data_IF_351913914569
#
_entry.id   IF_351913914569
#
_cell.length_a   1.000
_cell.length_b   1.000
_cell.length_c   1.000
_cell.angle_alpha   90.00
_cell.angle_beta   90.00
_cell.angle_gamma   90.00
#
_symmetry.space_group_name_H-M   'P 1'
#
loop_
_entity.id
_entity.type
_entity.pdbx_description
1 polymer ?
#
# COMPACT_ATOMS: atom_id res chain seq x y z
N UNK A 1 -12.10 -1.45 13.07
CA UNK A 1 -11.42 0.04 12.95
C UNK A 1 -11.46 0.10 11.43
N UNK A 2 -12.05 0.65 10.59
CA UNK A 2 -11.66 0.68 9.03
C UNK A 2 -11.17 2.41 9.08
N UNK A 3 -10.90 2.31 7.66
CA UNK A 3 -10.73 3.92 7.27
C UNK A 3 -12.39 3.89 6.09
N UNK A 4 -12.85 5.05 6.49
CA UNK A 4 -14.18 5.25 5.38
C UNK A 4 -14.24 5.17 4.40
N UNK A 5 -14.65 4.58 3.46
CA UNK A 5 -14.48 5.15 1.77
C UNK A 5 -13.28 5.24 1.23
N UNK A 6 -12.52 3.65 1.37
CA UNK A 6 -10.96 3.84 0.44
C UNK A 6 -11.07 3.86 -0.57
N UNK A 7 -10.21 4.59 -1.35
CA UNK A 7 -10.10 4.51 -2.62
C UNK A 7 -10.48 3.46 -3.90
N UNK A 8 -12.05 3.99 -4.37
CA UNK A 8 -12.71 2.55 -5.26
C UNK A 8 -12.42 3.59 -6.40
N UNK A 9 -11.91 2.74 -7.40
CA UNK A 9 -11.37 3.03 -8.83
C UNK A 9 -12.63 2.11 -9.57
N UNK A 10 -13.28 3.24 -10.72
CA UNK A 10 -14.18 2.79 -11.51
C UNK A 10 -13.34 1.94 -12.94
N UNK A 11 -14.06 0.73 -13.06
CA UNK A 11 -13.30 0.37 -14.39
C UNK A 11 -14.27 -0.14 -15.74
N UNK A 12 -14.17 -0.45 -16.43
CA UNK A 12 -15.33 -0.71 -17.36
C UNK A 12 -15.81 -1.71 -17.14
N UNK A 13 -17.33 -1.75 -17.60
CA UNK A 13 -17.95 -2.70 -17.77
C UNK A 13 -18.64 -2.84 -15.78
N UNK A 14 -18.59 -1.71 -15.52
CA UNK A 14 -19.00 -1.76 -13.81
C UNK A 14 -18.15 -2.50 -13.06
N UNK A 15 -17.25 -2.93 -13.15
CA UNK A 15 -16.15 -3.29 -12.22
C UNK A 15 -15.31 -1.94 -11.33
N UNK A 16 -15.44 -2.46 -10.28
CA UNK A 16 -14.59 -1.53 -9.04
C UNK A 16 -13.74 -2.19 -8.33
N UNK A 17 -12.86 -1.36 -8.42
CA UNK A 17 -11.35 -1.97 -8.09
C UNK A 17 -11.15 -0.88 -6.51
N UNK A 18 -10.58 -1.13 -5.75
CA UNK A 18 -10.31 -1.30 -4.26
C UNK A 18 -8.82 -0.80 -4.30
N UNK A 19 -8.51 0.43 -4.34
CA UNK A 19 -7.25 0.86 -4.86
C UNK A 19 -6.25 0.26 -6.22
N UNK A 20 -5.19 0.33 -6.68
CA UNK A 20 -4.30 0.33 -7.73
C UNK A 20 -3.93 -1.04 -7.94
N UNK A 21 -3.67 -1.32 -8.84
CA UNK A 21 -3.02 -2.13 -9.30
C UNK A 21 -1.68 -1.66 -10.19
N UNK A 22 -0.28 -2.86 -9.93
CA UNK A 22 0.83 -2.96 -10.21
C UNK A 22 0.87 -3.50 -12.35
N UNK A 23 -0.07 -3.92 -12.26
CA UNK A 23 -0.21 -4.28 -13.58
C UNK A 23 -0.92 -3.42 -14.71
N UNK A 24 -1.24 -2.53 -14.11
CA UNK A 24 -1.74 -1.43 -14.77
C UNK A 24 -0.13 -0.15 -15.45
N UNK A 25 0.99 -0.67 -14.72
CA UNK A 25 2.08 0.17 -15.48
C UNK A 25 2.47 -0.05 -16.51
N UNK A 26 2.98 0.31 -17.64
CA UNK A 26 2.92 0.70 -18.79
C UNK A 26 4.39 -0.16 -19.20
N UNK A 27 5.21 -0.13 -17.84
CA UNK A 27 6.79 -0.53 -17.94
C UNK A 27 6.70 -1.42 -17.36
N UNK A 28 7.33 -2.89 -17.41
CA UNK A 28 7.78 -3.81 -17.53
C UNK A 28 8.60 -3.93 -15.53
N UNK A 29 9.37 -2.72 -15.63
CA UNK A 29 9.32 -2.96 -14.35
C UNK A 29 8.64 -2.22 -12.98
N UNK A 30 7.72 -1.42 -13.54
CA UNK A 30 6.55 -1.07 -12.78
C UNK A 30 5.45 -2.59 -12.77
N UNK A 31 5.03 -3.20 -13.66
CA UNK A 31 4.31 -4.20 -13.24
C UNK A 31 4.52 -5.59 -12.90
N UNK A 32 6.11 -5.57 -12.72
CA UNK A 32 6.67 -6.71 -11.56
C UNK A 32 7.51 -6.41 -10.30
N UNK A 33 7.81 -5.23 -10.14
CA UNK A 33 8.12 -4.29 -8.82
C UNK A 33 7.43 -3.35 -8.47
N UNK A 34 6.51 -2.79 -8.86
CA UNK A 34 5.61 -1.69 -8.54
C UNK A 34 4.53 -1.63 -7.48
N UNK A 35 4.72 -2.53 -6.74
CA UNK A 35 3.79 -2.48 -5.44
C UNK A 35 3.99 -1.64 -4.42
N UNK A 36 4.96 -1.31 -4.11
CA UNK A 36 5.32 -0.15 -3.37
C UNK A 36 4.76 1.18 -4.14
N UNK A 37 5.30 1.43 -5.04
CA UNK A 37 4.53 2.59 -5.90
C UNK A 37 3.12 2.72 -5.75
N UNK A 38 2.24 1.57 -5.64
CA UNK A 38 0.99 1.56 -5.84
C UNK A 38 0.72 1.78 -4.16
N UNK A 39 1.16 1.22 -3.32
CA UNK A 39 0.74 1.17 -2.04
C UNK A 39 0.61 2.87 -1.81
N UNK A 40 1.98 3.65 -2.66
CA UNK A 40 1.97 5.05 -2.17
C UNK A 40 0.90 5.56 -2.61
N UNK A 41 0.91 5.31 -3.83
CA UNK A 41 -0.50 6.03 -4.94
C UNK A 41 -1.85 5.93 -4.35
N UNK A 42 -2.15 4.78 -3.36
CA UNK A 42 -3.32 4.34 -2.35
C UNK A 42 -3.37 5.44 -1.60
N UNK A 43 -2.28 5.49 -0.66
CA UNK A 43 -2.40 6.61 0.40
C UNK A 43 -2.01 8.02 0.06
N UNK A 44 -1.60 8.64 -0.64
CA UNK A 44 -1.65 9.69 -1.74
C UNK A 44 -2.93 10.17 -1.71
N UNK A 45 -3.82 9.12 -2.65
CA UNK A 45 -5.10 9.58 -3.19
C UNK A 45 -6.17 9.52 -1.81
N UNK A 46 -5.93 8.67 -1.26
CA UNK A 46 -6.85 8.73 0.23
C UNK A 46 -7.10 9.96 0.69
N UNK A 47 -5.57 9.99 1.24
CA UNK A 47 -4.86 11.44 2.19
C UNK A 47 -6.27 12.45 1.15
N UNK A 48 -5.52 12.58 -0.32
CA UNK A 48 -6.31 13.65 -1.06
C UNK A 48 -7.86 13.98 -0.85
N UNK A 49 -8.46 12.17 -0.69
CA UNK A 49 -9.89 12.07 -0.80
C UNK A 49 -10.84 12.64 0.16
N UNK A 50 -9.69 12.57 1.30
CA UNK A 50 -10.46 12.84 2.54
C UNK A 50 -10.14 13.63 3.11
N UNK A 51 -9.34 14.83 3.13
CA UNK A 51 -8.60 16.41 3.49
C UNK A 51 -8.53 17.17 2.42
N UNK A 52 -9.55 17.95 2.15
CA UNK A 52 -9.72 19.30 1.31
C UNK A 52 -8.25 19.66 1.06
N UNK A 53 -7.57 19.82 2.04
CA UNK A 53 -5.80 20.95 2.12
C UNK A 53 -4.83 20.13 1.56
N UNK A 54 -5.01 18.54 1.62
CA UNK A 54 -4.07 17.88 0.79
C UNK A 54 -4.97 17.37 -0.33
N UNK A 55 -6.01 18.38 -1.56
CA UNK A 55 -6.49 17.31 -2.61
C UNK A 55 -5.65 17.63 -3.63
N UNK A 56 -4.51 18.28 -3.55
CA UNK A 56 -3.27 18.34 -4.43
C UNK A 56 -2.45 17.17 -4.67
N UNK A 57 -2.86 16.27 -3.67
CA UNK A 57 -1.41 14.81 -3.42
C UNK A 57 -2.37 14.22 -4.66
N UNK A 58 -3.43 13.94 -5.26
CA UNK A 58 -3.96 13.40 -6.57
C UNK A 58 -3.60 14.50 -7.59
N UNK A 59 -3.19 13.39 -8.38
CA UNK A 59 -2.99 13.92 -10.01
C UNK A 59 -3.65 13.50 -10.97
N UNK A 60 -4.62 13.01 -10.46
CA UNK A 60 -5.32 12.21 -11.83
C UNK A 60 -6.45 13.77 -11.94
N UNK A 61 -7.42 13.52 -12.85
CA UNK A 61 -8.16 15.05 -12.85
C UNK A 61 -9.40 14.78 -12.24
N UNK A 62 -9.82 13.80 -11.70
CA UNK A 62 -11.27 14.11 -10.98
C UNK A 62 -11.01 12.96 -9.50
N UNK A 63 -10.58 13.59 -8.37
CA UNK A 63 -10.95 12.99 -7.05
C UNK A 63 -12.41 12.68 -6.46
N UNK A 64 -13.20 13.02 -7.07
CA UNK A 64 -14.97 12.54 -6.89
C UNK A 64 -15.41 11.55 -7.36
N UNK A 65 -14.62 11.25 -8.63
CA UNK A 65 -15.34 9.92 -9.58
C UNK A 65 -14.03 9.28 -10.31
N UNK A 66 -13.13 8.60 -9.23
CA UNK A 66 -11.33 7.99 -9.72
C UNK A 66 -12.30 7.09 -11.19
N UNK A 67 -11.57 7.00 -12.13
CA UNK A 67 -11.49 5.93 -13.18
C UNK A 67 -10.15 5.18 -13.41
N UNK A 68 -9.87 4.10 -13.74
CA UNK A 68 -8.76 3.67 -13.94
C UNK A 68 -7.77 4.19 -14.42
N UNK A 69 -8.07 4.61 -15.60
CA UNK A 69 -7.40 5.82 -16.95
C UNK A 69 -6.71 6.82 -15.70
N UNK A 70 -7.60 7.49 -15.09
CA UNK A 70 -7.29 8.47 -13.90
C UNK A 70 -6.57 8.20 -13.00
N UNK A 71 -6.42 7.15 -12.38
CA UNK A 71 -5.62 6.72 -10.95
C UNK A 71 -4.06 6.20 -11.85
N UNK A 72 -4.09 5.55 -13.21
CA UNK A 72 -3.18 5.26 -13.81
C UNK A 72 -2.15 6.78 -13.84
N UNK A 73 -2.84 7.87 -14.48
CA UNK A 73 -1.84 9.52 -14.55
C UNK A 73 -1.42 9.49 -12.99
N UNK A 74 -2.55 9.24 -12.00
CA UNK A 74 -1.72 9.34 -10.47
C UNK A 74 -0.76 8.31 -10.18
N UNK A 75 -1.05 7.54 -10.43
CA UNK A 75 -0.03 6.04 -9.81
C UNK A 75 1.55 6.59 -10.98
N UNK A 76 1.75 6.84 -11.91
CA UNK A 76 2.63 7.57 -12.80
C UNK A 76 3.45 8.52 -12.12
N UNK A 77 2.59 9.68 -11.61
CA UNK A 77 3.35 10.61 -11.30
C UNK A 77 3.80 10.15 -9.90
N UNK A 78 3.17 9.23 -8.89
CA UNK A 78 4.00 9.10 -7.95
C UNK A 78 5.24 8.14 -8.13
N UNK A 79 5.08 7.62 -9.09
CA UNK A 79 6.00 6.23 -9.85
C UNK A 79 7.46 7.11 -9.69
N UNK A 80 7.55 8.81 -9.98
CA UNK A 80 8.67 9.73 -10.42
C UNK A 80 9.18 9.97 -9.05
N UNK A 81 9.43 9.32 -7.88
CA UNK A 81 9.07 9.76 -6.88
C UNK A 81 9.57 8.62 -5.86
N UNK A 82 8.76 7.49 -6.08
CA UNK A 82 8.66 6.11 -5.23
C UNK A 82 9.48 5.32 -6.37
N UNK A 83 10.23 4.90 -6.88
CA UNK A 83 10.66 4.15 -7.78
C UNK A 83 11.24 2.67 -7.18
N UNK A 84 10.59 1.91 -8.06
CA UNK A 84 11.20 0.44 -7.54
C UNK A 84 12.95 0.45 -8.51
N UNK A 85 13.53 0.03 -7.10
CA UNK A 85 15.39 -0.11 -7.26
C UNK A 85 15.29 -1.04 -9.06
N UNK A 86 15.83 -0.36 -9.62
CA UNK A 86 16.50 -0.79 -11.10
C UNK A 86 18.15 -1.41 -10.70
N UNK A 87 18.19 -2.43 -10.91
CA UNK A 87 19.52 -3.09 -10.76
C UNK A 87 20.43 -3.56 -12.32
N UNK A 88 21.58 -2.63 -12.05
CA UNK A 88 22.03 -2.94 -14.04
C UNK A 88 22.28 -3.52 -14.51
N UNK A 89 22.60 -5.06 -14.20
CA UNK A 89 23.63 -5.90 -14.00
C UNK A 89 22.37 -7.14 -14.03
N UNK A 90 20.79 -7.11 -13.79
CA UNK A 90 20.46 -8.54 -13.28
C UNK A 90 19.42 -8.43 -14.36
N UNK A 91 18.74 -9.39 -15.45
CA UNK A 91 17.60 -9.57 -16.37
C UNK A 91 16.60 -9.36 -16.00
N UNK A 92 16.31 -9.07 -14.28
CA UNK A 92 15.14 -9.25 -13.81
C UNK A 92 15.43 -7.55 -13.15
N UNK A 93 14.03 -7.10 -12.61
CA UNK A 93 13.88 -6.69 -11.93
C UNK A 93 13.98 -6.79 -10.53
N UNK A 94 15.16 -6.29 -10.06
CA UNK A 94 15.27 -7.00 -8.45
C UNK A 94 14.37 -6.19 -7.57
N UNK A 95 13.20 -6.37 -6.90
CA UNK A 95 13.03 -6.00 -5.48
C UNK A 95 12.65 -5.03 -5.35
N UNK A 96 11.82 -4.20 -6.15
CA UNK A 96 10.82 -3.18 -5.68
C UNK A 96 11.13 -1.76 -4.65
N UNK A 97 10.29 -1.50 -3.79
CA UNK A 97 11.22 -0.70 -3.30
C UNK A 97 11.59 -1.36 -1.56
N UNK A 98 13.21 -1.87 -1.01
CA UNK A 98 13.62 -2.34 -0.54
C UNK A 98 13.78 -1.92 1.00
N UNK A 99 13.45 -0.37 1.38
CA UNK A 99 13.67 0.37 2.51
C UNK A 99 12.63 1.26 2.68
N UNK A 100 11.86 1.15 3.75
CA UNK A 100 10.97 1.92 4.55
C UNK A 100 11.42 3.19 4.24
N UNK A 101 12.83 3.64 4.43
CA UNK A 101 13.03 5.15 4.37
C UNK A 101 12.83 5.65 2.94
N UNK A 102 13.42 4.87 1.71
CA UNK A 102 13.06 5.02 0.49
C UNK A 102 11.90 5.10 0.09
N UNK A 103 10.73 4.48 0.88
CA UNK A 103 9.81 4.78 0.25
C UNK A 103 9.09 5.96 1.38
N UNK A 104 9.02 6.61 2.59
CA UNK A 104 8.91 7.13 3.29
C UNK A 104 9.98 8.83 2.22
N UNK A 105 10.80 8.33 1.80
CA UNK A 105 11.36 9.53 1.42
C UNK A 105 10.75 10.10 -0.08
N UNK A 106 10.15 9.08 -0.82
CA UNK A 106 9.41 9.17 -2.06
C UNK A 106 8.60 9.81 -2.09
N UNK A 107 7.58 9.68 -0.95
CA UNK A 107 6.16 9.98 -0.75
C UNK A 107 6.50 11.62 -0.38
N UNK A 108 7.36 11.44 0.87
CA UNK A 108 7.83 12.92 1.18
C UNK A 108 8.03 14.23 -0.25
N UNK A 109 8.25 13.35 -0.81
CA UNK A 109 9.49 14.12 -1.71
C UNK A 109 8.14 14.72 -3.28
N UNK A 110 6.95 13.86 -2.92
CA UNK A 110 5.87 13.81 -3.85
C UNK A 110 5.27 14.93 -3.69
N UNK A 111 4.96 14.91 -2.09
CA UNK A 111 4.61 15.82 -1.29
C UNK A 111 4.62 17.28 -1.13
N UNK A 112 6.50 17.60 -1.39
CA UNK A 112 6.86 18.40 -1.32
C UNK A 112 6.31 19.15 -2.85
N UNK A 113 6.07 18.38 -3.56
CA UNK A 113 6.48 18.73 -5.20
C UNK A 113 4.91 19.47 -5.27
N UNK A 114 3.81 19.13 -4.57
CA UNK A 114 2.75 19.83 -4.65
C UNK A 114 2.30 20.14 -3.41
N UNK A 115 3.24 21.19 -3.07
CA UNK A 115 3.32 21.93 -2.03
C UNK A 115 3.14 21.42 -0.28
N UNK A 116 2.41 20.59 -0.41
CA UNK A 116 2.24 19.52 0.81
C UNK A 116 3.26 19.39 1.86
N UNK A 117 3.18 19.73 2.94
CA UNK A 117 4.20 18.92 4.14
C UNK A 117 3.68 17.70 4.42
N UNK A 118 4.24 16.20 4.30
CA UNK A 118 4.15 15.18 5.00
C UNK A 118 5.17 14.34 5.84
N UNK A 119 4.47 14.41 7.02
CA UNK A 119 5.49 13.70 8.38
C UNK A 119 5.51 11.69 8.24
N UNK A 120 6.65 11.65 7.71
CA UNK A 120 6.40 10.15 7.74
C UNK A 120 6.45 9.49 9.19
N UNK A 121 5.77 8.90 9.47
CA UNK A 121 5.89 7.50 10.82
C UNK A 121 6.00 6.21 10.48
N UNK A 122 7.06 5.51 11.07
CA UNK A 122 7.70 4.37 10.79
C UNK A 122 8.21 3.51 11.47
N UNK A 123 7.95 1.83 11.81
CA UNK A 123 8.10 1.16 12.79
C UNK A 123 9.84 0.77 12.48
N UNK A 124 10.80 1.04 12.94
CA UNK A 124 11.95 0.85 12.63
C UNK A 124 12.23 -0.51 12.79
N UNK A 125 12.00 -1.42 14.24
CA UNK A 125 11.48 -2.52 15.18
C UNK A 125 10.76 -2.34 16.14
N UNK A 126 9.51 -3.11 15.61
CA UNK A 126 8.45 -2.82 16.58
C UNK A 126 8.62 -4.58 17.13
N UNK A 127 9.12 -4.69 18.54
CA UNK A 127 9.73 -5.76 19.68
C UNK A 127 8.83 -6.66 19.37
N UNK A 128 7.30 -6.33 19.58
CA UNK A 128 6.02 -7.30 20.00
C UNK A 128 5.16 -6.89 18.90
N UNK A 129 4.52 -7.94 18.79
CA UNK A 129 3.08 -8.17 17.98
C UNK A 129 2.24 -7.36 18.92
N UNK A 130 2.27 -6.70 20.11
CA UNK A 130 1.08 -5.74 20.45
C UNK A 130 1.51 -4.20 19.94
N UNK A 131 2.92 -3.92 19.88
CA UNK A 131 2.92 -2.52 19.27
C UNK A 131 3.17 -2.57 18.00
N UNK A 132 2.57 -3.75 17.23
CA UNK A 132 2.77 -3.53 15.91
C UNK A 132 1.21 -3.18 15.73
N UNK A 133 0.04 -4.09 16.37
CA UNK A 133 -0.76 -3.64 16.69
C UNK A 133 -1.58 -2.02 16.75
N UNK A 134 -1.12 -1.76 17.97
CA UNK A 134 -0.92 -0.01 18.45
C UNK A 134 -0.51 0.51 17.41
N UNK A 135 0.52 0.05 16.43
CA UNK A 135 1.28 1.13 15.64
C UNK A 135 -0.15 1.55 14.44
N UNK A 136 -0.35 0.21 14.06
CA UNK A 136 -1.80 0.00 12.85
C UNK A 136 -2.95 1.23 13.50
N UNK A 137 -3.51 0.63 14.58
CA UNK A 137 -4.49 1.58 15.44
C UNK A 137 -4.27 2.83 14.91
N UNK A 138 -3.00 3.39 15.36
CA UNK A 138 -2.51 5.26 15.71
C UNK A 138 -2.50 5.53 14.05
N UNK A 139 -2.16 4.97 12.83
CA UNK A 139 -2.38 5.57 11.55
C UNK A 139 -3.75 5.29 11.29
N UNK A 140 -4.54 3.84 11.78
CA UNK A 140 -6.08 4.26 10.70
C UNK A 140 -6.62 5.10 11.84
N UNK A 141 -6.52 5.84 13.54
CA UNK A 141 -7.09 6.83 14.10
C UNK A 141 -6.81 8.17 13.84
N UNK A 142 -5.36 8.28 12.86
CA UNK A 142 -5.03 9.96 11.91
C UNK A 142 -5.92 9.74 10.57
N UNK A 143 -7.26 8.95 10.43
CA UNK A 143 -7.31 8.89 9.26
C UNK A 143 -6.37 8.54 8.04
N UNK A 144 -5.52 7.68 8.10
CA UNK A 144 -4.31 7.70 7.32
C UNK A 144 -4.21 5.86 7.13
N UNK A 145 -4.35 5.55 5.37
CA UNK A 145 -3.86 3.90 5.69
C UNK A 145 -2.78 3.90 6.01
N UNK A 146 -1.90 2.47 6.45
CA UNK A 146 -0.93 2.19 6.55
C UNK A 146 -0.14 1.20 5.23
N UNK A 147 0.86 1.78 5.11
CA UNK A 147 1.18 1.29 4.12
C UNK A 147 2.42 0.08 4.97
N UNK A 148 2.29 -1.41 4.36
CA UNK A 148 3.17 -2.58 5.14
C UNK A 148 3.65 -3.30 3.67
N UNK A 149 5.19 -3.59 4.27
CA UNK A 149 5.61 -4.64 3.54
C UNK A 149 5.76 -6.07 4.15
N UNK A 150 5.38 -6.78 3.29
CA UNK A 150 5.52 -8.10 3.96
C UNK A 150 6.70 -8.85 3.80
N UNK A 151 7.94 -9.01 4.20
CA UNK A 151 9.31 -9.72 3.64
C UNK A 151 8.99 -11.15 3.54
N UNK A 152 10.46 -11.57 3.02
CA UNK A 152 10.30 -13.48 2.92
C UNK A 152 10.12 -14.09 4.34
N UNK A 153 9.94 -13.22 4.78
CA UNK A 153 10.17 -14.47 6.65
C UNK A 153 9.19 -14.73 7.21
N UNK A 154 8.10 -13.74 6.67
CA UNK A 154 6.62 -14.07 7.04
C UNK A 154 6.22 -15.33 6.69
N UNK A 155 5.07 -15.92 7.82
CA UNK A 155 4.31 -17.15 7.48
C UNK A 155 3.54 -17.13 6.33
N UNK A 156 2.96 -16.08 6.46
CA UNK A 156 2.35 -15.94 5.17
C UNK A 156 2.51 -15.69 3.80
N UNK A 157 2.61 -16.93 2.75
CA UNK A 157 3.36 -16.98 1.60
C UNK A 157 2.69 -16.51 0.27
N UNK A 158 1.19 -16.85 0.52
CA UNK A 158 0.48 -16.74 -0.48
C UNK A 158 -0.86 -16.22 -0.02
N UNK A 159 -1.53 -15.30 -0.54
CA UNK A 159 -3.29 -15.03 -0.43
C UNK A 159 -4.34 -15.23 -1.55
N UNK A 160 -4.73 -15.67 -1.23
CA UNK A 160 -6.16 -15.97 -1.70
C UNK A 160 -6.71 -14.46 -2.49
N UNK A 161 -6.64 -14.08 -3.74
CA UNK A 161 -7.06 -13.06 -4.57
C UNK A 161 -8.15 -13.10 -5.79
N UNK A 162 -8.74 -12.20 -5.77
CA UNK A 162 -10.42 -12.61 -6.68
C UNK A 162 -9.99 -11.59 -7.37
N UNK A 163 -10.15 -11.50 -9.11
CA UNK A 163 -9.09 -10.65 -9.72
C UNK A 163 -10.57 -9.79 -9.82
N UNK A 164 -11.02 -8.51 -9.88
CA UNK A 164 -11.48 -7.70 -10.15
C UNK A 164 -12.25 -7.82 -11.40
N UNK A 165 -11.55 -8.08 -12.48
CA UNK A 165 -12.31 -8.16 -14.28
C UNK A 165 -12.22 -9.10 -14.36
N UNK A 166 -12.33 -10.36 -13.89
CA UNK A 166 -13.04 -11.65 -14.11
C UNK A 166 -13.51 -12.69 -13.13
N UNK A 167 -13.98 -11.91 -12.22
CA UNK A 167 -14.03 -12.67 -10.79
C UNK A 167 -13.58 -13.51 -10.49
N UNK A 168 -12.21 -14.18 -11.06
CA UNK A 168 -11.88 -15.58 -10.90
C UNK A 168 -10.77 -15.25 -9.75
N UNK A 169 -11.01 -16.24 -8.45
CA UNK A 169 -10.28 -16.45 -7.55
C UNK A 169 -9.64 -16.82 -7.90
N UNK A 170 -7.70 -16.94 -7.22
CA UNK A 170 -6.38 -17.68 -7.31
C UNK A 170 -5.70 -17.32 -6.03
N UNK A 171 -4.25 -18.03 -5.59
CA UNK A 171 -3.73 -18.05 -4.89
C UNK A 171 -2.27 -17.14 -5.60
N UNK A 172 -2.32 -15.63 -4.93
CA UNK A 172 -0.99 -15.00 -5.18
C UNK A 172 -0.08 -14.81 -4.51
N UNK A 173 1.24 -15.14 -4.74
CA UNK A 173 2.80 -14.73 -4.06
C UNK A 173 2.50 -13.85 -3.19
N UNK A 174 2.63 -13.60 -1.96
CA UNK A 174 2.59 -12.25 -1.01
C UNK A 174 4.13 -12.04 -0.32
N UNK A 175 4.87 -13.06 -0.94
CA UNK A 175 6.97 -12.70 -0.56
C UNK A 175 7.18 -11.10 -1.00
N UNK A 176 7.58 -10.68 -0.39
CA UNK A 176 8.63 -9.48 -0.80
C UNK A 176 7.38 -8.27 -1.47
N UNK A 177 6.38 -8.36 -0.96
CA UNK A 177 5.35 -7.18 -1.31
C UNK A 177 4.75 -6.65 -0.55
N UNK A 178 4.32 -5.28 -1.07
CA UNK A 178 3.80 -4.32 -0.53
C UNK A 178 2.39 -3.73 -0.21
N UNK A 179 1.65 -3.65 0.64
CA UNK A 179 -0.11 -3.64 0.61
C UNK A 179 -0.25 -2.72 1.39
N UNK A 180 -1.62 -2.00 1.12
CA UNK A 180 -2.15 -0.95 2.17
C UNK A 180 -3.26 -1.12 2.87
N UNK A 181 -2.68 -1.48 4.24
CA UNK A 181 -3.81 -1.87 5.53
C UNK A 181 -4.84 -0.15 5.25
N UNK A 182 -6.23 -0.97 5.21
CA UNK A 182 -7.15 0.02 5.46
C UNK A 182 -8.15 -0.47 6.50
N UNK A 183 -8.05 -1.70 7.22
CA UNK A 183 -9.12 -1.96 8.37
C UNK A 183 -8.28 -2.87 9.45
N UNK A 184 -8.21 -3.22 10.77
CA UNK A 184 -8.07 -3.72 11.57
C UNK A 184 -9.00 -4.42 12.52
N UNK A 185 -9.10 -6.00 12.68
CA UNK A 185 -9.89 -6.20 13.25
C UNK A 185 -9.16 -7.05 14.26
N UNK A 186 -9.39 -6.27 16.02
CA UNK A 186 -8.57 -6.87 16.60
C UNK A 186 -9.35 -7.37 17.81
N UNK A 187 -8.98 -8.87 17.39
CA UNK A 187 -9.92 -9.94 18.69
C UNK A 187 -8.39 -10.74 19.83
N UNK A 188 -7.62 -9.94 20.35
CA UNK A 188 -6.41 -10.40 20.29
C UNK A 188 -7.04 -10.77 22.36
N UNK A 189 -7.95 -10.76 23.06
CA UNK A 189 -8.38 -11.78 24.01
C UNK A 189 -8.58 -13.12 23.69
N UNK A 190 -8.58 -13.60 22.52
CA UNK A 190 -8.77 -15.07 21.64
C UNK A 190 -7.71 -15.04 20.81
N UNK A 191 -6.62 -14.34 20.50
CA UNK A 191 -5.33 -14.48 19.70
C UNK A 191 -5.55 -14.03 18.39
N UNK A 192 -6.60 -13.81 18.07
CA UNK A 192 -6.44 -13.09 16.91
C UNK A 192 -6.67 -11.96 16.14
N UNK A 193 -5.87 -11.83 15.04
CA UNK A 193 -5.49 -9.85 14.50
C UNK A 193 -5.85 -10.12 13.20
N UNK A 194 -6.47 -9.46 12.77
CA UNK A 194 -6.39 -9.20 11.41
C UNK A 194 -6.67 -8.25 10.20
N UNK A 195 -6.28 -8.10 9.08
CA UNK A 195 -6.14 -6.32 8.73
C UNK A 195 -6.90 -6.40 7.18
N UNK A 196 -7.48 -5.64 7.18
CA UNK A 196 -7.89 -5.33 5.56
C UNK A 196 -6.81 -4.64 4.77
N UNK A 197 -6.76 -5.35 3.80
CA UNK A 197 -5.32 -4.30 2.69
C UNK A 197 -6.51 -4.17 1.34
N UNK A 198 -6.01 -3.27 0.96
CA UNK A 198 -5.09 -2.83 -0.87
C UNK A 198 -4.28 -3.81 -1.64
N UNK A 199 -5.01 -4.61 -2.64
CA UNK A 199 -3.55 -5.00 -2.87
C UNK A 199 -3.81 -5.27 -3.94
N UNK A 200 -3.88 -5.29 -5.61
CA UNK A 200 -3.60 -5.70 -6.92
C UNK A 200 -5.16 -5.29 -7.26
N UNK A 201 -5.30 -4.22 -6.94
CA UNK A 201 -7.26 -3.80 -7.48
C UNK A 201 -8.06 -4.42 -6.45
N UNK A 202 -7.73 -4.90 -5.51
CA UNK A 202 -8.98 -5.88 -5.02
C UNK A 202 -8.81 -5.54 -3.26
N UNK A 203 -9.69 -5.49 -2.40
CA UNK A 203 -9.95 -5.81 -0.94
C UNK A 203 -9.31 -7.62 -0.70
N UNK A 204 -8.59 -7.73 0.44
CA UNK A 204 -7.97 -8.81 1.08
C UNK A 204 -8.05 -8.51 2.61
N UNK A 205 -8.56 -9.73 3.44
CA UNK A 205 -8.40 -9.52 5.11
C UNK A 205 -7.38 -11.01 5.55
N UNK A 206 -6.41 -10.07 6.15
CA UNK A 206 -5.55 -11.73 6.23
C UNK A 206 -4.97 -11.60 7.94
N UNK A 207 -4.77 -12.38 8.30
CA UNK A 207 -4.32 -12.89 9.59
C UNK A 207 -3.19 -12.37 9.80
N UNK A 208 -3.21 -11.30 10.81
CA UNK A 208 -1.83 -9.84 10.77
C UNK A 208 -0.87 -11.31 12.18
N UNK A 209 -1.23 -12.05 12.63
CA UNK A 209 -0.92 -12.94 13.27
C UNK A 209 0.77 -13.76 12.21
N UNK A 210 0.11 -13.84 11.02
CA UNK A 210 0.68 -14.56 10.21
C UNK A 210 1.97 -13.53 9.26
N UNK A 211 1.25 -12.42 8.80
CA UNK A 211 2.15 -11.83 8.19
C UNK A 211 3.30 -11.27 9.39
N UNK A 212 2.71 -11.15 10.81
CA UNK A 212 3.67 -10.28 11.27
C UNK A 212 4.79 -10.92 12.07
N UNK A 213 4.47 -12.59 11.76
CA UNK A 213 6.03 -13.72 12.27
C UNK A 213 7.09 -13.64 11.96
N UNK A 214 8.25 -13.34 12.16
CA UNK A 214 9.29 -13.49 11.53
C UNK A 214 9.57 -11.99 10.13
N UNK A 215 8.83 -11.20 10.78
CA UNK A 215 8.95 -10.39 9.71
C UNK A 215 10.15 -8.89 10.04
N UNK A 216 10.95 -9.23 11.09
CA UNK A 216 11.97 -8.19 11.61
C UNK A 216 13.42 -8.76 11.29
N UNK A 217 13.33 -9.95 10.63
CA UNK A 217 14.71 -10.41 10.83
C UNK A 217 15.94 -9.69 10.08
N UNK A 218 15.32 -8.92 8.92
CA UNK A 218 16.51 -7.78 8.29
C UNK A 218 16.21 -6.11 8.71
N UNK A 219 15.68 -5.82 9.48
CA UNK A 219 14.83 -4.64 9.80
C UNK A 219 13.99 -4.03 8.27
N UNK A 220 14.11 -4.76 7.40
CA UNK A 220 13.85 -4.30 6.27
C UNK A 220 11.95 -4.43 5.98
N UNK A 221 11.10 -5.08 7.04
CA UNK A 221 10.01 -5.19 7.16
C UNK A 221 9.67 -4.34 8.14
N UNK A 222 8.14 -3.92 7.97
CA UNK A 222 7.38 -2.64 8.45
C UNK A 222 6.54 -2.14 8.00
N UNK A 223 6.33 -1.05 8.34
CA UNK A 223 4.56 -0.14 8.49
C UNK A 223 5.10 1.42 8.29
N UNK A 224 4.28 1.74 7.87
CA UNK A 224 4.59 3.12 7.09
C UNK A 224 3.31 4.19 7.29
N UNK A 225 3.13 5.00 8.01
CA UNK A 225 1.89 5.61 7.88
C UNK A 225 2.41 7.55 8.10
N UNK A 226 1.43 8.41 7.33
CA UNK A 226 1.95 10.14 7.19
C UNK A 226 0.79 10.64 8.21
N UNK A 227 1.37 11.80 8.73
CA UNK A 227 0.54 12.79 9.06
C UNK A 227 1.00 14.20 8.48
N UNK A 228 0.19 15.30 8.34
CA UNK A 228 0.33 16.48 7.67
C UNK A 228 0.13 18.03 8.42
#
# INVERSE_FOLDING_TARGET
MDLKEFVLIAGSGGVIYYGGDQSWFDTKVGRQSGCGTVAAANTTAYLALKNPELKALYSGNNLDNITKDDFIVHMNQVYKYVEPLKMPFFVQPAGGIPFLSWYADGVIRYAKSKGISLRAHWNKREPTFNNAVQYIKDGLRKDCPVALVNWRNSKLKSIPWTNPDTGITSNQDFQIHWVTITGLHDYRPIGQVYIDVSSWGSKATLNFNDVWSNNDILGYAGMIYFDW
#
